data_IF_322702777228
#
_entry.id   IF_322702777228
#
_cell.length_a   1.000
_cell.length_b   1.000
_cell.length_c   1.000
_cell.angle_alpha   90.00
_cell.angle_beta   90.00
_cell.angle_gamma   90.00
#
_symmetry.space_group_name_H-M   'P 1'
#
loop_
_entity.id
_entity.type
_entity.pdbx_description
1 polymer ?
#
# COMPACT_ATOMS: atom_id res chain seq x y z
N UNK A 1 37.34 -45.56 34.06
CA UNK A 1 37.02 -43.93 34.66
C UNK A 1 36.77 -43.00 33.05
N UNK A 2 37.39 -43.05 32.47
CA UNK A 2 37.30 -42.25 30.59
C UNK A 2 35.50 -42.29 30.50
N UNK A 3 35.08 -43.59 30.44
CA UNK A 3 33.56 -43.39 30.09
C UNK A 3 32.95 -42.18 30.67
N UNK A 4 32.84 -42.42 32.13
CA UNK A 4 31.70 -41.58 33.08
C UNK A 4 32.66 -40.22 32.77
N UNK A 5 33.80 -39.56 32.22
CA UNK A 5 33.38 -38.68 32.34
C UNK A 5 33.50 -37.49 30.34
N UNK A 6 33.39 -39.22 29.99
CA UNK A 6 32.64 -38.60 28.87
C UNK A 6 31.03 -38.55 28.99
N UNK A 7 30.62 -38.97 29.42
CA UNK A 7 28.95 -39.06 30.07
C UNK A 7 28.90 -37.59 30.51
N UNK A 8 30.17 -37.34 31.83
CA UNK A 8 29.67 -35.77 32.32
C UNK A 8 29.56 -35.10 31.50
N UNK A 9 30.79 -34.73 30.11
CA UNK A 9 30.79 -33.88 29.37
C UNK A 9 29.87 -33.68 28.65
N UNK A 10 29.13 -34.70 27.89
CA UNK A 10 28.40 -34.73 27.04
C UNK A 10 26.77 -34.41 27.82
N UNK A 11 26.61 -34.40 29.01
CA UNK A 11 25.23 -34.04 29.64
C UNK A 11 25.64 -32.20 30.32
N UNK A 12 26.89 -32.13 30.13
CA UNK A 12 27.31 -30.43 30.64
C UNK A 12 27.12 -29.56 29.10
N UNK A 13 27.50 -30.42 27.88
CA UNK A 13 27.49 -29.78 26.93
C UNK A 13 25.73 -29.78 26.44
N UNK A 14 25.00 -30.73 26.74
CA UNK A 14 23.71 -30.65 25.98
C UNK A 14 22.82 -29.71 27.04
N UNK A 15 23.52 -29.59 28.86
CA UNK A 15 23.22 -28.43 29.59
C UNK A 15 23.01 -27.53 28.88
N UNK A 16 24.49 -27.19 28.18
CA UNK A 16 24.90 -25.63 27.96
C UNK A 16 24.47 -25.09 26.25
N UNK A 17 24.02 -26.31 25.86
CA UNK A 17 23.19 -25.71 24.77
C UNK A 17 21.94 -25.40 25.02
N UNK A 18 21.06 -26.14 25.55
CA UNK A 18 19.79 -25.68 25.80
C UNK A 18 19.54 -24.68 27.04
N UNK A 19 20.87 -24.56 27.67
CA UNK A 19 20.60 -22.73 28.35
C UNK A 19 21.28 -21.59 27.26
N UNK A 20 21.97 -22.07 25.94
CA UNK A 20 22.34 -20.74 25.53
C UNK A 20 22.51 -21.09 24.00
N UNK A 21 22.09 -21.86 23.55
CA UNK A 21 21.74 -22.39 21.89
C UNK A 21 20.24 -21.99 22.03
N UNK A 22 19.17 -22.42 22.87
CA UNK A 22 17.72 -21.77 22.48
C UNK A 22 17.29 -20.98 22.46
N UNK A 23 17.97 -19.78 23.68
CA UNK A 23 17.80 -18.75 23.45
C UNK A 23 18.08 -18.00 22.32
N UNK A 24 19.33 -18.49 21.46
CA UNK A 24 19.81 -17.48 20.58
C UNK A 24 18.85 -17.82 19.31
N UNK A 25 18.26 -19.16 18.97
CA UNK A 25 17.35 -19.71 18.13
C UNK A 25 16.32 -19.02 18.27
N UNK A 26 15.47 -18.77 19.84
CA UNK A 26 14.35 -18.31 19.69
C UNK A 26 14.04 -16.74 19.42
N UNK A 27 15.44 -15.87 19.64
CA UNK A 27 15.59 -14.70 18.92
C UNK A 27 16.09 -14.44 17.61
N UNK A 28 16.40 -15.44 16.47
CA UNK A 28 16.30 -15.20 15.22
C UNK A 28 14.77 -15.76 14.50
N UNK A 29 14.04 -16.73 15.35
CA UNK A 29 13.02 -16.73 14.79
C UNK A 29 11.67 -15.92 15.51
N UNK A 30 11.98 -15.11 16.35
CA UNK A 30 10.99 -14.11 16.50
C UNK A 30 10.41 -13.00 15.46
N UNK A 31 12.23 -12.58 15.18
CA UNK A 31 11.96 -11.81 13.73
C UNK A 31 11.65 -12.53 12.68
N UNK A 32 11.38 -13.20 12.54
CA UNK A 32 10.79 -14.15 11.24
C UNK A 32 9.57 -13.96 11.34
N UNK A 33 8.92 -14.12 12.60
CA UNK A 33 7.93 -14.49 13.16
C UNK A 33 7.28 -13.41 13.08
N UNK A 34 7.55 -12.23 13.63
CA UNK A 34 7.22 -10.55 13.57
C UNK A 34 7.35 -10.33 12.19
N UNK A 35 7.98 -10.56 11.36
CA UNK A 35 7.70 -9.99 9.93
C UNK A 35 6.43 -10.74 9.25
N UNK A 36 6.54 -12.11 9.66
CA UNK A 36 5.61 -12.94 9.18
C UNK A 36 3.99 -12.58 9.33
N UNK A 37 3.82 -12.30 11.06
CA UNK A 37 2.61 -11.50 11.64
C UNK A 37 1.90 -10.02 10.69
N UNK A 38 3.42 -9.59 10.97
CA UNK A 38 3.11 -8.10 10.16
C UNK A 38 3.03 -8.47 8.36
N UNK A 39 3.23 -9.49 7.51
CA UNK A 39 2.62 -9.76 6.21
C UNK A 39 1.04 -10.13 6.67
N UNK A 40 0.48 -11.27 7.23
CA UNK A 40 -0.24 -11.72 7.58
C UNK A 40 -1.24 -10.50 7.93
N UNK A 41 -1.10 -9.39 8.22
CA UNK A 41 -1.68 -8.16 9.09
C UNK A 41 -2.33 -7.96 7.76
N UNK A 42 -0.89 -7.42 7.29
CA UNK A 42 -1.09 -6.73 5.39
C UNK A 42 -1.75 -7.20 4.63
N UNK A 43 -1.68 -8.34 5.05
CA UNK A 43 -2.69 -9.18 3.62
C UNK A 43 -3.97 -9.29 4.18
N UNK A 44 -4.35 -9.59 5.64
CA UNK A 44 -5.73 -9.28 6.02
C UNK A 44 -6.28 -8.08 5.45
N UNK A 45 -5.34 -6.78 5.31
CA UNK A 45 -6.38 -5.85 4.87
C UNK A 45 -6.53 -6.08 3.50
N UNK A 46 -7.05 -6.61 2.85
CA UNK A 46 -7.55 -6.64 1.57
C UNK A 46 -8.29 -5.57 1.44
N UNK A 47 -8.68 -4.77 2.18
CA UNK A 47 -9.18 -3.53 1.56
C UNK A 47 -8.44 -1.72 1.44
N UNK A 48 -7.43 -2.20 1.97
CA UNK A 48 -6.79 -1.33 2.03
C UNK A 48 -5.46 -0.62 0.71
N UNK A 49 -5.86 -1.55 -0.38
CA UNK A 49 -5.85 -0.79 -1.73
C UNK A 49 -7.02 0.22 -2.17
N UNK A 50 -8.22 -0.56 -1.76
CA UNK A 50 -10.07 0.52 -1.90
C UNK A 50 -9.30 1.67 -1.18
N UNK A 51 -8.61 1.94 -0.19
CA UNK A 51 -8.96 2.84 1.38
C UNK A 51 -7.93 4.03 0.38
N UNK A 52 -7.13 3.41 -0.14
CA UNK A 52 -6.09 4.42 -0.39
C UNK A 52 -6.65 5.03 -2.14
N UNK A 53 -6.72 4.45 -3.10
CA UNK A 53 -7.53 4.50 -4.04
C UNK A 53 -8.96 5.86 -4.09
N UNK A 54 -9.53 5.72 -3.01
CA UNK A 54 -10.80 6.73 -2.21
C UNK A 54 -9.86 7.88 -1.99
N UNK A 55 -9.03 7.54 -0.96
CA UNK A 55 -7.94 8.80 -0.45
C UNK A 55 -7.25 9.85 -1.76
N UNK A 56 -6.70 8.89 -2.56
CA UNK A 56 -6.28 9.52 -3.77
C UNK A 56 -7.60 9.93 -4.62
N UNK A 57 -8.37 9.44 -4.56
CA UNK A 57 -9.65 10.24 -5.57
C UNK A 57 -10.08 11.33 -4.98
N UNK A 58 -10.70 11.59 -3.47
CA UNK A 58 -10.66 12.47 -2.48
C UNK A 58 -10.00 14.18 -2.98
N UNK A 59 -8.12 13.55 -3.29
CA UNK A 59 -7.51 14.64 -3.35
C UNK A 59 -8.02 15.23 -4.73
N UNK A 60 -7.92 14.85 -5.57
CA UNK A 60 -8.55 14.90 -7.10
C UNK A 60 -9.91 15.74 -7.45
N UNK A 61 -10.79 15.33 -6.27
CA UNK A 61 -12.23 16.09 -6.39
C UNK A 61 -12.24 17.73 -5.72
N UNK A 62 -12.93 18.08 -6.11
CA UNK A 62 -12.62 20.09 -5.33
C UNK A 62 -13.50 19.86 -4.47
N UNK A 63 -13.14 20.61 -3.24
CA UNK A 63 -14.12 20.68 -1.87
C UNK A 63 -15.50 20.99 -2.13
N UNK A 64 -16.36 20.99 -1.33
CA UNK A 64 -17.65 21.80 -1.68
C UNK A 64 -17.20 23.28 -0.81
N UNK A 65 -17.65 24.50 -1.45
CA UNK A 65 -17.38 25.71 -1.12
C UNK A 65 -18.73 26.33 -0.78
N UNK A 66 -18.60 27.01 0.40
CA UNK A 66 -19.34 28.06 0.65
C UNK A 66 -19.57 29.22 0.01
N UNK A 67 -20.68 29.60 -0.46
CA UNK A 67 -20.68 30.97 -0.98
C UNK A 67 -21.77 31.90 -0.43
N UNK A 68 -21.78 32.95 -0.17
CA UNK A 68 -22.84 34.13 0.56
C UNK A 68 -23.52 34.67 -0.43
N UNK A 69 -24.70 34.72 -0.55
CA UNK A 69 -25.37 35.49 -2.37
C UNK A 69 -25.99 36.35 -1.59
N UNK A 70 -25.68 37.44 -0.59
CA UNK A 70 -26.84 38.13 -0.32
C UNK A 70 -26.82 37.92 1.09
N UNK A 71 -28.07 37.62 1.67
CA UNK A 71 -28.58 37.16 3.16
C UNK A 71 -28.64 35.04 3.04
N UNK A 72 -28.77 34.93 1.99
CA UNK A 72 -28.31 33.38 1.80
C UNK A 72 -27.03 32.64 1.34
N UNK A 73 -27.11 31.57 2.38
CA UNK A 73 -25.52 30.58 1.91
C UNK A 73 -25.92 29.32 1.06
N UNK A 74 -25.13 29.24 -0.01
CA UNK A 74 -25.71 28.25 -0.60
C UNK A 74 -23.82 27.49 -1.49
N UNK A 75 -24.60 26.28 -1.66
CA UNK A 75 -23.03 25.26 -1.78
C UNK A 75 -22.68 25.27 -2.84
N UNK A 76 -21.47 25.20 -3.84
CA UNK A 76 -20.38 25.31 -5.04
C UNK A 76 -19.92 23.65 -5.11
N UNK A 77 -20.33 22.98 -5.83
CA UNK A 77 -19.05 21.94 -6.46
C UNK A 77 -19.42 21.63 -7.80
N UNK A 78 -18.00 21.82 -8.63
CA UNK A 78 -18.04 21.11 -9.87
C UNK A 78 -18.71 22.12 -11.16
N UNK A 79 -19.43 23.14 -10.58
CA UNK A 79 -20.00 24.56 -11.17
C UNK A 79 -21.45 24.73 -10.96
N UNK A 80 -22.20 23.19 -9.90
CA UNK A 80 -23.43 23.28 -9.89
C UNK A 80 -23.71 23.82 -8.14
N UNK A 81 -24.55 24.74 -8.28
CA UNK A 81 -24.96 25.46 -6.98
C UNK A 81 -26.33 24.77 -6.09
N UNK A 82 -26.12 24.08 -5.16
CA UNK A 82 -27.03 23.54 -3.85
C UNK A 82 -27.48 24.16 -2.85
N UNK A 83 -28.84 24.10 -2.73
CA UNK A 83 -29.18 24.64 -1.61
C UNK A 83 -28.81 24.19 0.17
N UNK A 84 -28.59 23.19 0.35
CA UNK A 84 -28.30 22.52 1.30
C UNK A 84 -26.05 22.26 1.28
N UNK A 85 -25.68 21.91 2.50
CA UNK A 85 -24.52 21.37 2.46
C UNK A 85 -24.37 20.28 1.74
N UNK A 86 -25.26 19.38 2.50
CA UNK A 86 -25.54 17.54 2.70
C UNK A 86 -25.80 17.35 0.98
N UNK A 87 -26.59 17.77 0.37
CA UNK A 87 -26.94 17.52 -1.25
C UNK A 87 -25.24 17.57 -1.99
N UNK A 88 -24.81 19.21 -1.59
CA UNK A 88 -23.46 18.99 -2.64
C UNK A 88 -22.33 17.71 -1.72
N UNK A 89 -22.34 17.67 -0.52
CA UNK A 89 -21.36 16.67 -0.45
C UNK A 89 -21.98 15.14 -0.59
N UNK A 90 -22.73 14.99 -0.83
CA UNK A 90 -23.53 13.87 -1.41
C UNK A 90 -23.27 13.51 -3.08
N UNK A 91 -23.41 14.69 -3.86
CA UNK A 91 -23.08 14.95 -5.27
C UNK A 91 -21.09 14.49 -5.34
N UNK A 92 -20.44 15.27 -4.29
CA UNK A 92 -19.11 15.46 -3.75
C UNK A 92 -18.87 13.72 -3.82
N UNK A 93 -19.02 12.79 -2.87
CA UNK A 93 -19.01 11.58 -2.77
C UNK A 93 -19.12 11.15 -3.90
N UNK A 94 -20.36 10.92 -3.93
CA UNK A 94 -20.60 10.12 -6.07
C UNK A 94 -19.85 10.32 -6.78
N UNK A 95 -19.05 11.97 -7.20
CA UNK A 95 -17.89 11.89 -7.97
C UNK A 95 -16.53 11.32 -7.64
N UNK A 96 -16.23 11.25 -6.17
CA UNK A 96 -15.35 10.78 -5.32
C UNK A 96 -14.87 9.26 -6.04
N UNK A 97 -16.49 8.59 -5.83
CA UNK A 97 -16.36 7.31 -6.47
C UNK A 97 -16.38 6.85 -7.84
N UNK A 98 -16.49 7.58 -8.64
CA UNK A 98 -16.54 7.74 -10.05
C UNK A 98 -15.01 7.80 -10.34
N UNK A 99 -14.01 8.77 -9.74
CA UNK A 99 -12.74 8.95 -9.95
C UNK A 99 -11.95 7.62 -9.17
N UNK A 100 -12.59 6.86 -8.27
CA UNK A 100 -11.84 5.97 -7.55
C UNK A 100 -12.29 4.57 -8.88
N UNK A 101 -13.16 4.61 -9.10
CA UNK A 101 -14.16 3.73 -10.16
C UNK A 101 -12.85 3.72 -11.60
N UNK A 102 -12.17 4.64 -11.99
CA UNK A 102 -11.86 4.86 -12.88
C UNK A 102 -10.19 4.31 -12.66
N UNK A 103 -10.00 4.61 -11.74
CA UNK A 103 -8.19 3.91 -11.21
C UNK A 103 -8.14 2.39 -11.96
N UNK A 104 -9.06 1.74 -11.25
CA UNK A 104 -9.42 0.12 -11.32
C UNK A 104 -9.69 -0.36 -12.85
N UNK A 105 -10.58 0.96 -13.98
CA UNK A 105 -10.30 0.47 -15.44
C UNK A 105 -9.38 1.15 -16.23
N UNK A 106 -8.48 2.14 -15.49
CA UNK A 106 -7.27 1.82 -16.10
C UNK A 106 -6.02 1.51 -16.04
N UNK A 107 -5.93 0.24 -14.78
CA UNK A 107 -5.14 -0.59 -14.26
C UNK A 107 -5.26 -1.60 -15.21
N UNK A 108 -5.18 -1.92 -16.23
CA UNK A 108 -4.77 -3.19 -16.92
C UNK A 108 -4.42 -2.54 -18.11
N UNK A 109 -4.56 -1.36 -18.42
CA UNK A 109 -4.17 -0.42 -19.24
C UNK A 109 -2.46 -0.07 -18.81
N UNK A 110 -2.48 0.61 -17.72
CA UNK A 110 -1.14 0.58 -17.62
C UNK A 110 0.03 -0.63 -17.44
N UNK A 111 -0.82 -1.38 -16.61
CA UNK A 111 0.27 -2.84 -16.89
C UNK A 111 0.23 -3.25 -17.81
N UNK A 112 -0.46 -3.27 -18.84
CA UNK A 112 0.18 -3.94 -20.28
C UNK A 112 1.30 -2.84 -20.70
N UNK A 113 1.04 -1.71 -20.28
CA UNK A 113 2.78 -0.54 -20.54
C UNK A 113 3.41 -0.66 -19.78
N UNK A 114 3.45 -1.87 -18.15
CA UNK A 114 4.66 -1.71 -17.72
C UNK A 114 5.18 -2.87 -18.04
N UNK A 115 4.95 -4.00 -18.65
CA UNK A 115 5.06 -5.19 -18.90
C UNK A 115 5.87 -4.91 -19.91
N UNK A 116 5.59 -4.15 -21.40
CA UNK A 116 6.06 -3.69 -22.17
C UNK A 116 7.50 -2.67 -21.91
N UNK A 117 7.65 -1.96 -21.20
CA UNK A 117 8.28 -0.91 -20.87
C UNK A 117 9.39 -2.32 -19.93
N UNK A 118 9.37 -3.28 -19.13
CA UNK A 118 9.84 -3.92 -18.70
C UNK A 118 10.83 -4.98 -19.30
N UNK A 119 9.69 -5.37 -20.56
CA UNK A 119 10.76 -6.35 -21.36
C UNK A 119 11.90 -5.18 -22.39
N UNK A 120 11.26 -4.25 -22.22
CA UNK A 120 12.35 -3.33 -23.25
C UNK A 120 13.91 -3.45 -22.19
N UNK A 121 15.14 -3.61 -23.33
CA UNK A 121 16.68 -3.27 -22.37
C UNK A 121 16.94 -1.62 -22.16
N UNK A 122 17.33 -1.43 -21.31
CA UNK A 122 17.81 -0.06 -20.46
C UNK A 122 18.80 0.82 -21.77
N UNK A 123 19.18 0.19 -22.70
CA UNK A 123 19.34 0.25 -23.83
C UNK A 123 18.23 0.86 -24.94
N UNK A 124 17.18 -0.09 -24.93
CA UNK A 124 16.22 0.02 -25.86
C UNK A 124 15.15 1.01 -24.96
N UNK A 125 15.29 1.55 -23.76
CA UNK A 125 14.19 2.10 -23.35
C UNK A 125 15.14 3.74 -23.51
N UNK A 126 16.31 3.90 -23.85
CA UNK A 126 16.81 5.31 -23.99
C UNK A 126 17.04 5.46 -25.30
N UNK A 127 16.95 4.62 -26.77
CA UNK A 127 16.60 4.51 -28.05
C UNK A 127 15.11 5.09 -28.19
N UNK A 128 14.20 4.83 -27.59
CA UNK A 128 13.25 4.79 -27.91
C UNK A 128 12.46 6.06 -27.25
N UNK A 129 13.16 7.17 -26.01
CA UNK A 129 12.90 8.03 -25.24
C UNK A 129 13.46 9.35 -26.56
N UNK A 130 14.85 9.12 -26.87
CA UNK A 130 15.49 10.13 -27.97
C UNK A 130 14.24 9.92 -29.44
N UNK A 131 14.19 9.17 -30.21
CA UNK A 131 12.98 8.54 -31.30
C UNK A 131 11.80 10.03 -30.46
N UNK A 132 11.14 9.98 -29.49
CA UNK A 132 9.86 10.38 -29.23
C UNK A 132 10.44 12.06 -29.20
N UNK A 133 11.22 12.56 -29.15
CA UNK A 133 11.87 13.82 -28.72
C UNK A 133 12.85 14.50 -30.12
N UNK A 134 12.66 13.87 -31.07
CA UNK A 134 13.49 14.01 -32.29
C UNK A 134 12.00 14.74 -33.16
N UNK A 135 11.45 14.36 -32.75
CA UNK A 135 10.09 15.34 -33.87
C UNK A 135 9.86 16.73 -33.67
#
# INVERSE_FOLDING_TARGET
>A
MTNVYWACAFVLVCIAFYRFGLPWLKRFDQANVARIAQQDRDKADANAHIRHALDVANEQVEEVQEIKVGAATHYLFEAEVYATRDEAEEMRATRVGVVARRFYDELPAALAGAAERGRMSARERASARWKKTAH
#
